data_IF_948562945833
#
_entry.id   IF_948562945833
#
_cell.length_a   1.000
_cell.length_b   1.000
_cell.length_c   1.000
_cell.angle_alpha   90.00
_cell.angle_beta   90.00
_cell.angle_gamma   90.00
#
_symmetry.space_group_name_H-M   'P 1'
#
loop_
_entity.id
_entity.type
_entity.pdbx_description
1 polymer ?
#
# COMPACT_ATOMS: atom_id res chain seq x y z
N UNK A 1 -10.28 16.60 20.83
CA UNK A 1 -10.89 17.27 19.94
C UNK A 1 -9.92 16.60 18.79
N UNK A 2 -11.26 15.83 17.77
CA UNK A 2 -10.51 14.60 16.91
C UNK A 2 -10.58 15.50 15.43
N UNK A 3 -9.10 16.54 15.36
CA UNK A 3 -8.94 17.46 14.26
C UNK A 3 -9.84 16.24 13.08
N UNK A 4 -10.27 16.19 12.12
CA UNK A 4 -10.78 16.19 10.86
C UNK A 4 -9.55 16.25 9.92
N UNK A 5 -9.38 15.37 8.95
CA UNK A 5 -7.97 15.60 7.89
C UNK A 5 -9.37 16.33 6.50
N UNK A 6 -8.99 17.50 6.19
CA UNK A 6 -10.05 18.48 5.31
C UNK A 6 -10.37 17.02 3.62
N UNK A 7 -9.14 16.80 3.47
CA UNK A 7 -8.89 15.69 2.39
C UNK A 7 -8.33 14.82 2.54
N UNK A 8 -7.91 13.89 1.56
CA UNK A 8 -6.63 12.71 1.20
C UNK A 8 -5.40 13.44 1.07
N UNK A 9 -5.81 14.82 0.31
CA UNK A 9 -4.04 16.18 -0.13
C UNK A 9 -3.51 16.45 0.88
N UNK A 10 -4.64 16.58 1.90
CA UNK A 10 -3.90 17.90 3.34
C UNK A 10 -3.31 16.50 4.29
N UNK A 11 -4.14 15.58 3.97
CA UNK A 11 -3.38 14.46 4.73
C UNK A 11 -1.89 13.74 4.30
N UNK A 12 -2.07 13.82 2.96
CA UNK A 12 -0.45 13.68 2.37
C UNK A 12 0.53 14.25 2.64
N UNK A 13 0.30 16.07 2.62
CA UNK A 13 0.87 17.13 3.11
C UNK A 13 1.49 17.08 4.42
N UNK A 14 1.12 16.83 5.11
CA UNK A 14 1.01 16.40 6.68
C UNK A 14 1.95 15.44 7.03
N UNK A 15 1.52 14.18 6.33
CA UNK A 15 2.54 12.81 6.20
C UNK A 15 4.35 13.35 5.93
N UNK A 16 4.06 13.90 4.83
CA UNK A 16 5.20 14.62 4.19
C UNK A 16 6.15 14.82 5.49
N UNK A 17 5.73 15.70 6.07
CA UNK A 17 6.37 16.44 7.41
C UNK A 17 7.32 15.93 8.16
N UNK A 18 6.48 14.79 8.31
CA UNK A 18 7.25 13.49 9.09
C UNK A 18 8.69 12.76 8.25
N UNK A 19 8.47 12.93 7.23
CA UNK A 19 9.19 11.90 5.91
C UNK A 19 10.47 12.66 5.47
N UNK A 20 11.03 13.88 5.97
CA UNK A 20 11.84 14.91 5.22
C UNK A 20 13.18 14.66 5.24
N UNK A 21 12.95 13.52 5.92
CA UNK A 21 14.98 12.99 5.91
C UNK A 21 14.78 12.18 5.12
N UNK A 22 13.62 11.95 3.87
CA UNK A 22 14.11 11.18 2.50
C UNK A 22 13.85 12.29 1.60
N UNK A 23 14.09 13.48 1.66
CA UNK A 23 14.04 14.48 0.58
C UNK A 23 14.92 14.45 -0.29
N UNK A 24 14.77 14.03 -1.60
CA UNK A 24 16.25 13.71 -2.99
C UNK A 24 16.79 12.74 -2.75
N UNK A 25 16.20 12.19 -1.77
CA UNK A 25 16.83 10.41 -1.62
C UNK A 25 16.95 10.05 -3.15
N UNK A 26 17.75 9.13 -3.48
CA UNK A 26 18.28 8.22 -4.82
C UNK A 26 17.54 7.01 -4.12
N UNK A 27 17.64 6.88 -2.95
CA UNK A 27 17.08 5.43 -2.29
C UNK A 27 16.29 5.14 -2.24
N UNK A 28 15.37 6.13 -2.17
CA UNK A 28 13.80 6.13 -1.45
C UNK A 28 12.54 6.12 -2.66
N UNK A 29 11.64 5.14 -2.04
CA UNK A 29 10.64 5.48 -3.64
C UNK A 29 9.55 5.33 -2.51
N UNK A 30 8.40 6.41 -3.58
CA UNK A 30 6.86 5.97 -2.42
C UNK A 30 5.76 5.12 -3.32
N UNK A 31 5.53 4.18 -2.81
CA UNK A 31 4.38 3.23 -3.18
C UNK A 31 3.22 3.68 -2.29
N UNK A 32 1.79 3.68 -3.21
CA UNK A 32 0.51 3.51 -3.19
C UNK A 32 0.04 2.42 -3.03
N UNK A 33 -0.68 2.34 -1.83
CA UNK A 33 -2.35 0.87 -2.44
C UNK A 33 -3.05 2.25 -2.85
N UNK A 34 -3.68 1.08 -3.98
CA UNK A 34 -4.97 1.71 -4.79
C UNK A 34 -6.09 1.40 -4.17
N UNK A 35 -7.54 2.47 -4.29
CA UNK A 35 -7.15 3.66 -4.94
C UNK A 35 -6.83 5.22 -3.69
N UNK A 36 -7.08 4.72 -2.69
CA UNK A 36 -7.13 5.88 -1.61
C UNK A 36 -5.75 6.18 -1.43
N UNK A 37 -4.89 5.67 -1.50
CA UNK A 37 -3.83 6.10 -1.30
C UNK A 37 -2.50 6.71 -2.38
N UNK A 38 -3.37 6.76 -3.73
CA UNK A 38 -2.74 7.79 -4.72
C UNK A 38 -2.73 8.41 -4.53
N UNK A 39 -3.76 9.93 -3.79
CA UNK A 39 -3.36 11.27 -3.91
C UNK A 39 -2.91 11.75 -2.64
N UNK A 40 -3.06 10.53 -1.43
CA UNK A 40 -1.84 10.87 -0.35
C UNK A 40 -0.60 10.81 -0.86
N UNK A 41 0.05 9.51 -1.45
CA UNK A 41 1.42 9.38 -2.23
C UNK A 41 2.25 10.45 -2.84
N UNK A 42 1.15 11.11 -4.02
CA UNK A 42 1.64 11.43 -4.60
C UNK A 42 1.71 13.47 -3.98
N UNK A 43 1.17 13.76 -2.91
CA UNK A 43 1.70 14.86 -2.21
C UNK A 43 2.85 14.39 -1.33
N UNK A 44 3.31 13.42 -1.08
CA UNK A 44 4.32 12.91 -0.52
C UNK A 44 5.49 12.90 -1.38
N UNK A 45 5.31 12.28 -2.77
CA UNK A 45 6.62 12.24 -3.36
C UNK A 45 6.72 13.20 -4.27
N UNK A 46 5.89 14.78 -4.56
CA UNK A 46 5.33 15.28 -5.10
C UNK A 46 6.60 16.71 -4.06
N UNK A 47 6.05 16.65 -2.65
CA UNK A 47 6.64 17.41 -1.55
C UNK A 47 8.52 16.94 -1.51
N UNK A 48 8.44 15.90 -1.50
CA UNK A 48 9.54 15.46 -1.11
C UNK A 48 10.69 14.86 -2.35
N UNK A 49 10.44 15.03 -3.64
CA UNK A 49 10.79 15.08 -5.01
C UNK A 49 11.65 12.95 -4.82
N UNK A 50 10.35 12.62 -4.82
CA UNK A 50 10.86 11.03 -4.76
C UNK A 50 10.08 10.56 -5.80
N UNK A 51 10.73 9.30 -6.03
CA UNK A 51 9.56 8.77 -7.16
C UNK A 51 8.42 7.92 -6.64
N UNK A 52 7.40 7.87 -7.50
CA UNK A 52 5.68 7.43 -6.69
C UNK A 52 5.52 6.10 -8.04
N UNK A 53 5.24 5.16 -7.43
CA UNK A 53 4.75 4.14 -8.33
C UNK A 53 3.54 3.13 -7.16
N UNK A 54 2.60 2.36 -7.83
CA UNK A 54 1.50 1.72 -7.09
C UNK A 54 2.56 0.53 -6.43
N UNK A 55 1.84 0.15 -5.82
CA UNK A 55 1.66 -1.41 -4.62
C UNK A 55 0.30 -1.86 -5.32
N UNK A 56 0.26 -3.10 -5.82
CA UNK A 56 -0.25 -3.87 -6.38
C UNK A 56 -0.45 -4.95 -5.65
N UNK A 57 -1.36 -5.58 -4.71
CA UNK A 57 -1.26 -6.65 -3.96
C UNK A 57 -2.94 -7.28 -3.99
N UNK A 58 -3.07 -8.54 -3.89
CA UNK A 58 -3.97 -9.12 -3.79
C UNK A 58 -3.85 -10.44 -2.75
N UNK A 59 -5.06 -10.50 -1.23
CA UNK A 59 -4.90 -11.27 -0.96
C UNK A 59 -5.38 -13.01 -1.40
N UNK A 60 -4.81 -14.36 -0.85
CA UNK A 60 -5.25 -15.19 -1.49
C UNK A 60 -6.44 -15.52 -0.27
N UNK A 61 -7.44 -15.52 -0.39
CA UNK A 61 -8.76 -15.82 0.45
C UNK A 61 -8.80 -17.35 0.78
N UNK A 62 -9.25 -17.76 1.68
CA UNK A 62 -9.51 -19.47 1.86
C UNK A 62 -10.89 -19.19 1.50
N UNK A 63 -11.72 -20.27 0.37
CA UNK A 63 -12.86 -20.26 0.34
C UNK A 63 -13.92 -20.19 1.29
N UNK A 64 -14.98 -19.65 1.23
CA UNK A 64 -16.21 -19.53 2.19
C UNK A 64 -15.80 -18.80 3.45
N UNK A 65 -14.27 -18.30 3.32
CA UNK A 65 -13.93 -17.62 5.11
C UNK A 65 -13.17 -16.40 4.37
N UNK A 66 -14.13 -15.39 3.32
CA UNK A 66 -13.54 -14.25 2.99
C UNK A 66 -12.60 -13.04 3.58
N UNK A 67 -12.91 -13.55 5.04
CA UNK A 67 -11.83 -12.63 6.30
C UNK A 67 -10.70 -13.38 6.25
N UNK A 68 -9.84 -14.72 5.93
CA UNK A 68 -8.97 -15.11 6.44
C UNK A 68 -8.51 -15.74 5.16
N UNK A 69 -7.12 -15.25 5.01
CA UNK A 69 -6.22 -15.55 3.55
C UNK A 69 -5.22 -16.34 4.13
N UNK A 70 -4.85 -17.04 3.03
CA UNK A 70 -3.73 -18.18 3.45
C UNK A 70 -2.56 -17.82 3.02
N UNK A 71 -2.56 -16.56 2.13
CA UNK A 71 -1.12 -16.13 1.04
C UNK A 71 -1.73 -14.69 0.25
N UNK A 72 -0.52 -14.07 0.16
CA UNK A 72 -0.72 -12.96 -0.79
C UNK A 72 -0.04 -13.34 -2.30
N UNK A 73 -0.69 -12.30 -3.68
CA UNK A 73 0.18 -12.26 -4.66
C UNK A 73 0.59 -10.73 -4.50
N UNK A 74 1.21 -10.38 -5.47
CA UNK A 74 1.70 -8.82 -5.80
C UNK A 74 2.71 -8.84 -6.91
N UNK A 75 2.65 -7.50 -7.77
CA UNK A 75 3.19 -7.21 -8.84
C UNK A 75 4.09 -8.32 -9.04
N UNK A 76 4.95 -7.97 -10.65
CA UNK A 76 6.06 -9.33 -11.04
C UNK A 76 6.20 -10.44 -10.33
N UNK A 77 4.81 -10.92 -10.62
CA UNK A 77 4.80 -12.52 -10.27
C UNK A 77 4.75 -12.68 -8.70
N UNK A 78 5.13 -11.95 -7.74
CA UNK A 78 5.47 -12.48 -6.79
C UNK A 78 4.00 -13.51 -5.70
N UNK A 79 4.40 -14.29 -5.04
CA UNK A 79 2.90 -15.07 -4.41
C UNK A 79 3.74 -15.63 -3.05
N UNK A 80 3.42 -15.43 -2.21
CA UNK A 80 3.45 -15.50 -0.68
C UNK A 80 2.59 -16.59 -0.20
N UNK A 81 2.63 -17.84 0.63
CA UNK A 81 1.77 -18.09 1.30
C UNK A 81 2.37 -18.39 2.79
N UNK A 82 0.88 -18.51 3.52
CA UNK A 82 1.31 -19.02 5.04
C UNK A 82 1.01 -20.17 5.12
N UNK A 83 1.72 -21.41 5.46
CA UNK A 83 2.19 -22.54 5.44
C UNK A 83 1.26 -22.52 6.82
N UNK A 84 1.40 -22.44 7.91
CA UNK A 84 1.02 -22.75 8.89
C UNK A 84 -1.13 -22.85 8.65
N UNK A 85 -1.56 -21.32 7.93
CA UNK A 85 -3.08 -21.44 7.51
C UNK A 85 -2.80 -22.51 6.51
N UNK A 86 -2.27 -23.13 5.38
CA UNK A 86 -2.52 -23.99 4.53
C UNK A 86 -2.33 -25.36 5.36
N UNK A 87 -1.65 -25.57 6.72
CA UNK A 87 -1.47 -26.66 7.23
C UNK A 87 -2.75 -26.87 7.98
N UNK A 88 -3.14 -26.22 9.25
CA UNK A 88 -4.10 -25.98 9.82
C UNK A 88 -5.41 -26.04 9.24
N UNK A 89 -5.92 -25.92 8.06
CA UNK A 89 -6.93 -25.91 7.58
C UNK A 89 -6.70 -27.18 6.42
N UNK A 90 -5.87 -27.99 6.54
CA UNK A 90 -5.38 -28.83 5.31
C UNK A 90 -6.27 -28.28 3.87
N UNK A 91 -5.31 -27.24 2.84
CA UNK A 91 -5.71 -26.40 1.91
C UNK A 91 -5.24 -27.31 0.67
N UNK A 92 -5.53 -27.82 0.15
CA UNK A 92 -5.81 -28.70 -1.55
C UNK A 92 -5.03 -27.88 -2.09
N UNK A 93 -3.64 -28.11 -2.70
CA UNK A 93 -2.67 -27.19 -3.60
C UNK A 93 -3.88 -26.92 -4.75
N UNK A 94 -4.48 -27.91 -5.25
CA UNK A 94 -5.64 -27.46 -6.50
C UNK A 94 -6.52 -26.24 -6.39
N UNK A 95 -7.12 -26.11 -4.76
CA UNK A 95 -7.80 -25.23 -4.69
C UNK A 95 -6.87 -23.95 -4.61
N UNK A 96 -5.92 -23.70 -3.64
CA UNK A 96 -5.03 -22.65 -3.96
C UNK A 96 -4.67 -22.04 -5.46
N UNK A 97 -4.43 -22.98 -5.96
CA UNK A 97 -4.21 -22.57 -7.17
C UNK A 97 -5.23 -22.46 -8.13
N UNK A 98 -6.49 -21.85 -7.68
CA UNK A 98 -7.48 -22.10 -8.22
C UNK A 98 -7.78 -20.06 -7.68
N UNK A 99 -7.78 -20.38 -6.58
CA UNK A 99 -7.84 -18.37 -5.66
C UNK A 99 -6.39 -17.70 -6.58
N UNK A 100 -5.20 -18.47 -6.54
CA UNK A 100 -4.55 -17.63 -6.92
C UNK A 100 -4.36 -17.43 -8.08
N UNK A 101 -4.96 -17.95 -9.24
CA UNK A 101 -5.09 -18.04 -10.56
C UNK A 101 -6.35 -16.50 -10.90
N UNK A 102 -7.92 -16.81 -9.73
CA UNK A 102 -8.76 -15.62 -9.97
C UNK A 102 -8.02 -14.43 -9.70
N UNK A 103 -7.30 -14.74 -8.65
CA UNK A 103 -6.71 -13.15 -7.95
C UNK A 103 -5.57 -12.72 -8.66
N UNK A 104 -4.62 -13.50 -9.79
CA UNK A 104 -4.01 -12.67 -10.69
C UNK A 104 -4.44 -12.04 -11.67
N UNK A 105 -5.69 -12.74 -12.41
CA UNK A 105 -6.10 -12.48 -13.75
C UNK A 105 -6.81 -10.66 -13.22
N UNK A 106 -6.97 -10.18 -12.07
CA UNK A 106 -7.40 -8.80 -11.96
C UNK A 106 -6.40 -8.45 -11.44
N UNK A 107 -5.21 -8.64 -10.36
CA UNK A 107 -3.96 -7.79 -10.47
C UNK A 107 -3.12 -7.46 -11.58
N UNK A 108 -3.22 -8.64 -12.93
CA UNK A 108 -2.85 -8.14 -14.17
C UNK A 108 -3.77 -7.16 -15.21
N UNK A 109 -5.01 -7.30 -14.80
CA UNK A 109 -5.55 -6.12 -15.02
C UNK A 109 -5.61 -4.30 -14.62
N UNK A 110 -5.50 -4.64 -13.65
CA UNK A 110 -5.56 -3.45 -12.72
C UNK A 110 -4.08 -2.69 -12.73
N UNK A 111 -2.60 -3.92 -12.81
CA UNK A 111 -1.53 -3.34 -13.38
C UNK A 111 -1.45 -2.81 -14.60
N UNK A 112 -2.29 -4.02 -15.53
CA UNK A 112 -2.34 -2.82 -16.98
C UNK A 112 -3.04 -1.49 -17.20
N UNK A 113 -4.07 -1.57 -15.98
CA UNK A 113 -5.21 -0.27 -16.25
C UNK A 113 -4.22 0.80 -15.52
N UNK A 114 -3.45 1.12 -14.64
CA UNK A 114 -2.58 2.17 -14.37
C UNK A 114 -1.29 2.11 -14.78
N UNK A 115 -0.56 1.24 -14.90
CA UNK A 115 0.94 1.36 -15.79
C UNK A 115 1.07 0.94 -17.36
N UNK A 116 -0.14 0.71 -17.34
CA UNK A 116 0.64 -0.04 -19.02
C UNK A 116 1.54 -1.07 -19.19
N UNK A 117 2.96 -0.76 -20.24
CA UNK A 117 3.78 -1.35 -20.50
C UNK A 117 5.14 -1.07 -19.27
N UNK A 118 5.22 -0.20 -18.44
CA UNK A 118 5.90 0.49 -17.50
C UNK A 118 6.23 -0.77 -16.68
N UNK A 119 7.48 -0.97 -16.67
CA UNK A 119 8.09 -1.88 -16.00
C UNK A 119 7.96 -1.53 -14.19
N UNK A 120 7.68 -2.74 -13.37
CA UNK A 120 7.75 -2.28 -11.97
C UNK A 120 9.22 -2.26 -11.45
N UNK A 121 9.19 -1.33 -10.38
CA UNK A 121 10.38 -0.76 -9.88
C UNK A 121 11.24 -1.26 -9.04
N UNK A 122 12.72 -1.45 -9.59
CA UNK A 122 13.29 -2.04 -8.39
C UNK A 122 12.61 -1.35 -7.26
N UNK A 123 12.87 -2.89 -6.32
CA UNK A 123 13.05 -2.29 -4.70
C UNK A 123 14.36 -2.69 -4.15
N UNK A 124 15.33 -3.67 -4.61
CA UNK A 124 16.39 -4.08 -3.71
C UNK A 124 17.07 -2.91 -3.21
N UNK A 125 16.88 -2.96 -1.89
CA UNK A 125 18.34 -1.85 -1.48
C UNK A 125 17.88 -0.46 -1.71
N UNK A 126 16.37 -0.16 -1.79
CA UNK A 126 15.39 1.14 -1.43
C UNK A 126 14.71 0.65 -0.41
N UNK A 127 14.57 1.82 0.02
CA UNK A 127 13.96 2.29 1.29
C UNK A 127 12.29 2.69 0.97
N UNK A 128 11.58 1.77 1.23
CA UNK A 128 10.35 1.60 0.46
C UNK A 128 9.31 2.57 1.48
N UNK A 129 8.35 3.68 0.95
CA UNK A 129 7.14 4.67 1.85
C UNK A 129 6.16 4.17 1.34
N UNK A 130 5.38 3.21 1.70
CA UNK A 130 4.16 2.67 1.67
C UNK A 130 3.27 3.20 2.08
N UNK A 131 2.05 3.73 1.17
CA UNK A 131 0.93 4.86 1.75
C UNK A 131 -0.07 4.02 1.67
N UNK A 132 -0.91 4.40 2.30
CA UNK A 132 -2.36 4.23 2.44
C UNK A 132 -3.55 5.44 2.85
N UNK A 133 -5.05 5.20 2.50
CA UNK A 133 -5.76 6.57 3.25
C UNK A 133 -5.76 6.14 4.43
N UNK A 134 -5.57 4.82 4.88
CA UNK A 134 -6.04 4.73 6.61
C UNK A 134 -5.85 2.74 6.60
N UNK A 135 -5.91 2.88 8.08
CA UNK A 135 -6.13 0.75 7.93
C UNK A 135 -6.65 0.61 9.15
N UNK A 136 -8.20 -0.06 8.67
CA UNK A 136 -8.92 -0.70 9.78
C UNK A 136 -8.52 -2.28 10.59
N UNK A 137 -7.96 -3.30 9.59
CA UNK A 137 -7.55 -4.40 9.65
C UNK A 137 -6.33 -4.19 9.44
N UNK A 138 -5.45 -4.05 8.63
CA UNK A 138 -4.03 -4.36 8.72
C UNK A 138 -3.91 -5.00 7.42
N UNK A 139 -5.02 -5.92 7.27
CA UNK A 139 -4.71 -6.82 6.09
C UNK A 139 -4.02 -6.63 4.66
N UNK A 140 -4.60 -5.96 3.94
CA UNK A 140 -3.97 -5.16 2.68
C UNK A 140 -2.42 -4.71 2.89
N UNK A 141 -1.77 -4.43 4.26
CA UNK A 141 -0.98 -3.56 4.19
C UNK A 141 -0.01 -4.74 4.68
N UNK A 142 -0.49 -5.80 5.72
CA UNK A 142 0.37 -6.99 5.76
C UNK A 142 1.06 -7.84 4.50
N UNK A 143 -0.50 -7.78 3.25
CA UNK A 143 -0.18 -8.75 2.03
C UNK A 143 0.98 -7.69 1.39
N UNK A 144 0.57 -6.55 1.42
CA UNK A 144 2.03 -6.02 0.67
C UNK A 144 3.27 -5.74 1.55
N UNK A 145 3.66 -5.56 2.57
CA UNK A 145 4.51 -5.91 3.03
C UNK A 145 5.41 -7.09 2.77
N UNK A 146 4.56 -8.41 2.94
CA UNK A 146 4.83 -9.87 2.82
C UNK A 146 5.34 -9.78 1.24
N UNK A 147 4.82 -8.64 0.14
CA UNK A 147 4.92 -8.90 -1.25
C UNK A 147 6.20 -8.09 -1.44
N UNK A 148 6.46 -7.02 -0.53
CA UNK A 148 7.71 -6.08 -0.83
C UNK A 148 9.20 -6.92 -0.44
N UNK A 149 8.87 -7.47 0.64
CA UNK A 149 9.77 -8.35 1.37
C UNK A 149 10.91 -9.17 0.60
N UNK A 150 10.31 -9.69 -0.46
CA UNK A 150 10.65 -10.58 -1.48
C UNK A 150 11.44 -9.51 -2.32
N UNK A 151 11.33 -8.40 -2.74
CA UNK A 151 12.01 -7.65 -3.52
C UNK A 151 13.41 -7.22 -2.94
N UNK A 152 13.63 -7.54 -1.51
CA UNK A 152 14.45 -6.91 -0.71
C UNK A 152 15.23 -5.84 -0.52
N UNK A 153 14.12 -4.95 0.05
CA UNK A 153 14.18 -3.47 -0.42
C UNK A 153 14.99 -3.34 1.55
N UNK A 154 15.75 -1.97 1.45
CA UNK A 154 16.64 -1.79 2.48
C UNK A 154 15.81 -1.62 3.98
N UNK A 155 14.75 -0.86 3.88
CA UNK A 155 13.45 -0.91 4.80
C UNK A 155 12.36 -0.89 4.28
N UNK A 156 11.00 -0.69 4.74
CA UNK A 156 9.77 -0.55 4.74
C UNK A 156 9.06 0.22 5.45
N UNK A 157 8.32 1.53 5.51
CA UNK A 157 8.02 2.52 6.27
C UNK A 157 6.74 2.64 5.55
N UNK A 158 5.47 2.54 6.59
CA UNK A 158 4.09 2.48 6.37
C UNK A 158 3.95 3.74 6.88
N UNK A 159 3.44 4.73 6.16
CA UNK A 159 3.33 6.30 6.04
C UNK A 159 1.62 6.33 6.01
N UNK A 160 0.45 6.37 6.81
CA UNK A 160 -0.53 6.35 6.76
C UNK A 160 -1.31 7.70 7.41
N UNK A 161 -2.74 7.54 7.06
CA UNK A 161 -3.24 9.40 8.22
C UNK A 161 -3.77 8.58 9.51
N UNK A 162 -4.65 7.26 9.31
CA UNK A 162 -5.50 7.00 10.59
C UNK A 162 -5.26 5.29 10.84
N UNK A 163 -5.03 5.18 11.68
CA UNK A 163 -5.49 3.30 12.11
C UNK A 163 -5.05 3.11 13.59
N UNK A 164 -5.98 1.88 14.05
CA UNK A 164 -6.24 2.02 15.47
C UNK A 164 -4.59 1.85 15.91
N UNK A 165 -4.24 2.13 17.25
CA UNK A 165 -2.94 1.99 18.27
C UNK A 165 -2.76 0.29 18.14
N UNK A 166 -3.40 -0.51 18.51
CA UNK A 166 -3.22 -2.00 18.15
C UNK A 166 -2.71 -2.63 16.57
N UNK A 167 -3.04 -1.71 15.95
CA UNK A 167 -3.16 -2.34 14.39
C UNK A 167 -1.57 -1.61 13.93
N UNK A 168 -0.91 -0.52 14.61
CA UNK A 168 -0.04 -0.11 14.60
C UNK A 168 1.21 -0.56 15.08
N UNK A 169 0.55 -1.06 16.26
CA UNK A 169 1.49 -1.56 16.92
C UNK A 169 2.19 -3.19 16.43
N UNK A 170 1.13 -4.16 16.34
CA UNK A 170 1.29 -5.37 15.30
C UNK A 170 2.23 -5.19 13.70
N UNK A 171 1.97 -3.61 13.18
CA UNK A 171 2.49 -3.27 12.02
C UNK A 171 4.27 -3.08 12.46
N UNK A 172 4.67 -2.33 13.31
CA UNK A 172 5.78 -1.70 13.76
C UNK A 172 6.67 -3.26 14.11
N UNK A 173 5.95 -4.34 14.45
CA UNK A 173 7.21 -5.66 14.32
C UNK A 173 7.34 -5.89 13.20
N UNK A 174 6.41 -5.64 11.56
CA UNK A 174 6.88 -6.60 10.95
C UNK A 174 7.56 -5.27 9.94
N UNK A 175 7.54 -3.66 9.95
CA UNK A 175 8.19 -3.32 9.32
C UNK A 175 9.62 -2.28 10.03
N UNK A 176 10.16 -0.91 9.51
CA UNK A 176 11.22 -0.75 9.91
C UNK A 176 10.34 0.87 11.01
N UNK A 177 9.36 0.93 10.21
CA UNK A 177 8.58 2.21 11.05
C UNK A 177 7.22 2.41 10.67
N UNK A 178 6.50 2.74 11.34
CA UNK A 178 4.99 3.25 11.30
C UNK A 178 5.20 4.91 11.82
N UNK A 179 4.31 5.29 10.51
CA UNK A 179 3.81 6.90 10.82
C UNK A 179 2.59 6.98 10.66
N UNK A 180 1.81 7.33 11.51
CA UNK A 180 -0.08 7.28 11.52
C UNK A 180 -0.24 8.45 12.04
N UNK A 181 -0.54 9.61 11.85
CA UNK A 181 -1.35 10.92 12.38
C UNK A 181 -2.28 10.65 13.25
N UNK A 182 -2.95 9.94 13.18
CA UNK A 182 -4.27 9.53 13.79
C UNK A 182 -4.65 8.20 14.64
N UNK A 183 -4.44 8.03 15.94
CA UNK A 183 -4.69 6.77 16.37
C UNK A 183 -5.64 6.64 17.50
N UNK A 184 -7.19 6.21 16.69
CA UNK A 184 -8.28 6.44 17.26
C UNK A 184 -8.69 4.82 17.91
N UNK A 185 -8.85 4.45 19.24
CA UNK A 185 -9.19 3.35 19.69
C UNK A 185 -10.57 2.72 19.11
N UNK A 186 -11.44 3.43 18.60
CA UNK A 186 -13.19 3.42 18.54
C UNK A 186 -12.56 3.89 16.47
N UNK A 187 -12.24 3.35 15.78
CA UNK A 187 -11.99 3.69 14.24
C UNK A 187 -13.28 4.01 13.34
N UNK A 188 -13.87 2.91 13.90
CA UNK A 188 -15.47 3.08 12.86
C UNK A 188 -15.64 2.48 11.55
N UNK A 189 -14.85 3.38 10.96
CA UNK A 189 -14.50 3.83 9.73
C UNK A 189 -13.43 4.97 9.26
N UNK A 190 -12.60 4.61 8.34
CA UNK A 190 -11.60 5.63 7.78
C UNK A 190 -12.03 6.60 7.15
N UNK A 191 -13.08 6.67 6.67
CA UNK A 191 -14.18 7.91 6.28
C UNK A 191 -14.47 8.92 7.41
N UNK A 192 -14.92 8.49 8.41
CA UNK A 192 -15.03 9.23 9.90
C UNK A 192 -14.22 10.60 9.99
N UNK A 193 -13.08 10.24 9.26
CA UNK A 193 -11.40 10.76 9.74
C UNK A 193 -11.39 11.77 8.76
N UNK A 194 -11.71 11.90 7.70
CA UNK A 194 -12.19 12.92 6.63
C UNK A 194 -13.11 13.90 6.31
N UNK A 195 -13.07 15.17 6.27
CA UNK A 195 -14.41 15.77 5.73
C UNK A 195 -14.34 15.87 4.71
N UNK A 196 -13.72 15.00 3.65
CA UNK A 196 -13.68 15.08 2.27
C UNK A 196 -13.36 13.53 2.26
N UNK A 197 -14.17 12.28 1.99
CA UNK A 197 -13.79 11.10 1.85
C UNK A 197 -14.10 10.73 0.44
N UNK A 198 -14.78 11.34 -0.73
CA UNK A 198 -15.05 10.93 -2.26
C UNK A 198 -13.75 10.24 -2.63
N UNK A 199 -14.80 9.17 -3.48
CA UNK A 199 -14.18 7.73 -4.05
C UNK A 199 -12.67 8.46 -5.18
N UNK A 200 -11.82 7.87 -5.21
CA UNK A 200 -10.80 8.10 -5.74
C UNK A 200 -10.71 7.16 -6.88
N UNK A 201 -10.52 7.39 -8.47
CA UNK A 201 -11.29 6.76 -9.77
C UNK A 201 -10.19 6.56 -10.05
N UNK A 202 -10.49 5.46 -11.17
CA UNK A 202 -9.21 5.06 -11.71
C UNK A 202 -8.22 6.07 -12.84
N UNK A 203 -9.37 6.79 -13.20
CA UNK A 203 -8.42 7.98 -14.01
C UNK A 203 -7.70 9.04 -13.65
N UNK A 204 -8.41 9.29 -11.78
CA UNK A 204 -7.54 10.13 -11.18
C UNK A 204 -6.03 9.25 -10.59
N UNK A 205 -6.38 8.16 -10.35
CA UNK A 205 -5.10 7.29 -10.40
C UNK A 205 -3.82 7.41 -11.60
N UNK A 206 -4.54 6.89 -12.43
CA UNK A 206 -3.87 7.30 -13.96
C UNK A 206 -2.80 8.92 -13.71
N UNK A 207 -3.79 9.55 -13.48
CA UNK A 207 -3.83 11.19 -13.85
C UNK A 207 -2.97 11.25 -12.78
N UNK A 208 -2.46 10.96 -11.59
CA UNK A 208 -1.54 11.17 -10.37
C UNK A 208 -0.33 10.57 -10.66
N UNK A 209 -0.44 9.25 -11.37
CA UNK A 209 0.91 8.85 -11.65
C UNK A 209 1.84 9.21 -12.83
N UNK A 210 1.00 9.58 -13.54
CA UNK A 210 2.24 10.18 -14.73
C UNK A 210 2.76 11.86 -14.80
N UNK A 211 2.16 11.98 -14.26
CA UNK A 211 2.65 13.78 -13.21
C UNK A 211 3.54 13.76 -12.33
N UNK A 212 4.16 13.00 -11.78
CA UNK A 212 5.17 12.38 -11.13
C UNK A 212 6.45 12.18 -11.86
N UNK A 213 6.02 10.86 -13.20
CA UNK A 213 7.33 10.77 -13.91
C UNK A 213 7.52 11.89 -14.49
N UNK A 214 6.74 12.67 -15.20
CA UNK A 214 6.76 14.29 -15.81
C UNK A 214 7.46 14.58 -14.70
N UNK A 215 7.78 15.47 -13.86
CA UNK A 215 8.62 16.07 -12.96
C UNK A 215 9.95 15.63 -12.23
N UNK A 216 10.52 14.45 -12.80
CA UNK A 216 11.13 14.01 -12.38
C UNK A 216 12.39 13.80 -13.25
N UNK A 217 11.82 13.81 -14.46
CA UNK A 217 12.95 14.58 -15.79
C UNK A 217 13.20 15.55 -15.66
N UNK A 218 14.81 16.21 -15.92
CA UNK A 218 15.48 17.20 -15.68
C UNK A 218 14.99 17.35 -17.51
N UNK A 219 14.63 18.64 -17.33
CA UNK A 219 14.16 19.61 -18.42
C UNK A 219 16.01 20.48 -18.79
#
# INVERSE_FOLDING_TARGET
>A
MTYLLKDRRSAGRLLASYLTEYTNSAKALVLALPRGGVPIAFEIAQRLHLPLDLCLVRKLGVPERKELAFGAIGQNGVRVINESIVEDLHLSEAMMERVAKEEMIELERRDRLYRGERPFPVLTGKTIILVDDGIATGATIKAAILTLKSGNPAAIIIAVPVAPPEVCDQLEKLVDRVICLHKPYELRSISLWYEDFSQTSDEEVQTLLSTVDSSLIPV
#
